data_IF_667267427594
#
_entry.id   IF_667267427594
#
_cell.length_a   1.000
_cell.length_b   1.000
_cell.length_c   1.000
_cell.angle_alpha   90.00
_cell.angle_beta   90.00
_cell.angle_gamma   90.00
#
_symmetry.space_group_name_H-M   'P 1'
#
loop_
_entity.id
_entity.type
_entity.pdbx_description
1 polymer ?
#
# COMPACT_ATOMS: atom_id res chain seq x y z
N UNK A 1 -3.30 9.64 8.95
CA UNK A 1 -2.23 9.72 8.06
C UNK A 1 -3.10 11.00 6.66
N UNK A 2 -2.10 11.75 5.75
CA UNK A 2 -2.87 12.74 5.31
C UNK A 2 -3.58 11.94 4.09
N UNK A 3 -2.84 10.90 3.57
CA UNK A 3 -3.39 10.07 2.22
C UNK A 3 -4.98 9.72 2.22
N UNK A 4 -5.71 9.75 3.89
CA UNK A 4 -7.12 9.76 4.01
C UNK A 4 -7.91 10.28 3.55
N UNK A 5 -7.64 12.08 3.61
CA UNK A 5 -7.80 13.00 2.68
C UNK A 5 -8.22 13.23 1.21
N UNK A 6 -7.29 11.89 0.65
CA UNK A 6 -7.39 11.83 -1.03
C UNK A 6 -8.94 10.61 -1.28
N UNK A 7 -9.47 10.46 -0.30
CA UNK A 7 -10.17 9.59 -0.69
C UNK A 7 -11.58 9.52 -1.10
N UNK A 8 -11.63 9.44 -2.92
CA UNK A 8 -12.59 9.29 -3.65
C UNK A 8 -12.67 8.38 -4.61
N UNK A 9 -13.97 8.27 -5.24
CA UNK A 9 -14.66 7.26 -5.87
C UNK A 9 -14.05 7.35 -7.01
N UNK A 10 -13.61 8.60 -7.53
CA UNK A 10 -12.67 8.86 -8.82
C UNK A 10 -11.07 8.97 -8.64
N UNK A 11 -10.59 8.01 -7.58
CA UNK A 11 -9.27 8.77 -7.26
C UNK A 11 -8.87 7.61 -6.20
N UNK A 12 -7.34 7.07 -7.10
CA UNK A 12 -6.69 6.00 -6.54
C UNK A 12 -5.22 5.75 -5.81
N UNK A 13 -4.85 5.45 -4.99
CA UNK A 13 -3.68 5.59 -4.41
C UNK A 13 -2.87 4.21 -4.26
N UNK A 14 -2.07 4.41 -4.86
CA UNK A 14 -0.88 3.18 -4.96
C UNK A 14 0.76 3.56 -4.65
N UNK A 15 0.84 3.07 -3.33
CA UNK A 15 2.45 3.59 -3.03
C UNK A 15 3.66 2.54 -3.41
N UNK A 16 4.45 2.99 -3.35
CA UNK A 16 5.86 1.84 -4.78
C UNK A 16 7.07 2.14 -3.24
N UNK A 17 7.55 1.46 -3.07
CA UNK A 17 8.88 1.46 -2.38
C UNK A 17 10.00 0.48 -2.34
N UNK A 18 11.10 0.37 -1.47
CA UNK A 18 11.99 -1.08 -1.62
C UNK A 18 12.54 -0.95 -0.25
N UNK A 19 13.13 -2.08 -0.18
CA UNK A 19 13.35 -2.51 1.13
C UNK A 19 15.18 -2.16 1.49
N UNK A 20 15.61 -2.21 0.38
CA UNK A 20 17.23 -2.43 -0.32
C UNK A 20 17.49 -1.34 -0.94
N UNK A 21 18.42 -0.21 -0.47
CA UNK A 21 19.13 0.82 -1.64
C UNK A 21 18.00 2.05 -1.08
N UNK A 22 17.08 2.06 -0.65
CA UNK A 22 15.74 3.25 -0.50
C UNK A 22 15.49 3.69 1.07
N UNK A 23 16.81 4.05 1.90
CA UNK A 23 16.97 3.89 3.53
C UNK A 23 16.49 5.35 3.69
N UNK A 24 16.66 6.23 3.09
CA UNK A 24 15.44 7.47 3.01
C UNK A 24 14.12 7.75 2.65
N UNK A 25 13.63 7.14 1.75
CA UNK A 25 12.29 6.70 1.67
C UNK A 25 11.20 6.21 2.49
N UNK A 26 12.36 4.85 3.86
CA UNK A 26 11.49 4.93 4.92
C UNK A 26 10.48 4.05 4.53
N UNK A 27 10.62 2.47 3.71
CA UNK A 27 9.55 2.09 3.60
C UNK A 27 9.03 1.43 5.01
N UNK A 28 9.36 1.04 5.97
CA UNK A 28 8.60 0.89 7.27
C UNK A 28 7.46 1.60 7.32
N UNK A 29 7.82 3.05 7.35
CA UNK A 29 6.76 3.99 7.54
C UNK A 29 5.87 4.52 6.70
N UNK A 30 6.24 4.36 5.43
CA UNK A 30 5.47 4.15 4.53
C UNK A 30 4.44 3.08 4.32
N UNK A 31 4.70 1.74 5.03
CA UNK A 31 3.79 0.21 5.63
C UNK A 31 2.79 1.32 6.42
N UNK A 32 3.24 1.77 7.65
CA UNK A 32 2.80 2.48 9.23
C UNK A 32 1.55 3.68 7.94
N UNK A 33 2.33 4.21 7.45
CA UNK A 33 1.09 5.00 6.11
C UNK A 33 0.17 4.37 5.99
N UNK A 34 0.28 3.61 5.07
CA UNK A 34 -0.62 2.70 4.57
C UNK A 34 -1.62 1.97 5.34
N UNK A 35 -1.41 1.24 6.46
CA UNK A 35 -2.22 0.97 7.82
C UNK A 35 -2.83 1.66 8.48
N UNK A 36 -2.39 3.11 8.39
CA UNK A 36 -3.44 4.22 9.08
C UNK A 36 -4.14 4.97 8.28
N UNK A 37 -4.33 4.71 6.92
CA UNK A 37 -4.75 4.65 5.93
C UNK A 37 -6.06 4.28 6.14
N UNK A 38 -5.74 2.42 6.12
CA UNK A 38 -6.53 1.31 5.57
C UNK A 38 -7.91 1.25 6.20
N UNK A 39 -8.02 1.64 7.59
CA UNK A 39 -9.57 2.01 8.10
C UNK A 39 -10.75 3.12 7.65
N UNK A 40 -10.20 4.31 7.30
CA UNK A 40 -10.57 4.92 6.69
C UNK A 40 -11.52 5.16 5.26
N UNK A 41 -10.05 4.24 4.52
CA UNK A 41 -10.53 4.05 3.27
C UNK A 41 -11.37 2.43 3.02
N UNK A 42 -11.16 1.81 4.08
CA UNK A 42 -12.49 0.60 4.36
C UNK A 42 -14.00 0.92 4.68
N UNK A 43 -13.89 2.29 5.57
CA UNK A 43 -15.27 2.81 6.79
C UNK A 43 -16.14 3.11 5.05
N UNK A 44 -15.27 3.70 4.22
CA UNK A 44 -15.83 4.84 3.03
C UNK A 44 -16.35 3.89 1.76
N UNK A 45 -15.79 2.32 2.29
CA UNK A 45 -16.29 1.40 1.00
C UNK A 45 -15.14 1.58 -0.03
N UNK A 46 -13.85 1.70 -0.11
CA UNK A 46 -13.27 2.15 -1.45
C UNK A 46 -11.63 1.55 -0.91
N UNK A 47 -11.44 0.51 0.02
CA UNK A 47 -10.80 -0.23 0.32
C UNK A 47 -9.99 -0.54 -0.96
N UNK A 48 -10.26 -1.06 -1.88
CA UNK A 48 -9.71 -1.62 -3.43
C UNK A 48 -9.39 -0.06 -4.19
N UNK A 49 -9.22 0.90 -3.37
CA UNK A 49 -8.86 1.93 -4.40
C UNK A 49 -6.91 2.52 -3.44
N UNK A 50 -6.53 1.89 -2.44
CA UNK A 50 -5.42 2.11 -1.69
C UNK A 50 -4.63 0.58 -2.42
N UNK A 51 -3.59 0.99 -3.04
CA UNK A 51 -2.72 -0.45 -3.05
C UNK A 51 -1.17 -0.04 -2.21
N UNK A 52 -0.58 -1.04 -2.14
CA UNK A 52 1.13 -0.93 -2.26
C UNK A 52 1.73 -1.48 -2.05
N UNK A 53 2.83 -1.31 -2.82
CA UNK A 53 3.86 -2.31 -3.28
C UNK A 53 5.41 -1.98 -2.80
N UNK A 54 5.99 -3.17 -1.83
CA UNK A 54 7.16 -2.96 -1.37
C UNK A 54 8.27 -4.20 -1.72
N UNK A 55 8.84 -3.60 -2.96
CA UNK A 55 10.08 -4.44 -3.84
C UNK A 55 11.23 -4.81 -3.02
N UNK A 56 12.21 -5.57 -3.62
CA UNK A 56 13.53 -6.31 -2.67
C UNK A 56 14.21 -5.01 -2.56
N UNK A 57 14.50 -4.58 -3.66
CA UNK A 57 15.81 -4.21 -4.01
C UNK A 57 15.75 -3.14 -4.83
N UNK A 58 16.35 -1.83 -4.86
CA UNK A 58 16.49 -0.67 -5.91
C UNK A 58 16.05 0.73 -5.59
N UNK A 59 17.01 2.02 -5.94
CA UNK A 59 15.84 3.19 -5.61
C UNK A 59 15.42 3.32 -6.81
N UNK A 60 14.25 2.82 -7.61
CA UNK A 60 13.20 2.91 -8.62
C UNK A 60 12.47 2.38 -9.01
N UNK A 61 11.20 2.97 -9.40
CA UNK A 61 9.90 1.99 -10.33
C UNK A 61 10.52 0.81 -11.19
N UNK A 62 10.55 -0.57 -10.75
CA UNK A 62 11.06 -1.61 -11.46
C UNK A 62 9.96 -1.98 -12.44
N UNK A 63 10.70 -2.75 -13.53
CA UNK A 63 9.13 -3.83 -14.22
C UNK A 63 8.32 -4.21 -13.29
N UNK A 64 8.51 -4.77 -12.10
CA UNK A 64 7.62 -5.42 -11.44
C UNK A 64 6.43 -4.73 -10.66
N UNK A 65 6.65 -3.22 -10.39
CA UNK A 65 5.95 -2.58 -9.77
C UNK A 65 4.72 -2.18 -10.81
N UNK A 66 5.32 -1.73 -11.93
CA UNK A 66 5.03 -1.87 -13.64
C UNK A 66 4.05 -2.15 -14.14
N UNK A 67 4.48 -3.73 -13.79
CA UNK A 67 3.48 -4.44 -14.26
C UNK A 67 2.48 -5.14 -13.43
N UNK A 68 2.58 -4.74 -11.84
CA UNK A 68 1.41 -4.78 -10.75
C UNK A 68 0.47 -3.16 -10.53
N UNK A 69 1.38 -2.22 -11.14
CA UNK A 69 0.33 -0.88 -11.20
C UNK A 69 -0.72 -0.97 -12.46
N UNK A 70 0.14 -1.80 -13.71
CA UNK A 70 -0.70 -1.64 -14.94
C UNK A 70 -2.14 -2.41 -14.76
N UNK A 71 -1.77 -3.66 -14.00
CA UNK A 71 -2.92 -4.42 -13.67
C UNK A 71 -3.79 -4.06 -12.78
N UNK A 72 -3.70 -3.02 -11.50
CA UNK A 72 -4.30 -2.49 -11.21
C UNK A 72 -4.93 -1.54 -11.67
N UNK A 73 -4.09 -0.19 -12.74
CA UNK A 73 -5.22 0.31 -13.58
C UNK A 73 -6.33 0.02 -14.41
N UNK A 74 -5.98 -1.24 -15.11
CA UNK A 74 -6.65 -1.54 -15.84
C UNK A 74 -7.83 -2.09 -14.93
N UNK A 75 -7.79 -2.58 -14.20
CA UNK A 75 -9.17 -3.69 -13.12
C UNK A 75 -10.17 -1.81 -13.24
N UNK A 76 -9.61 -1.21 -12.46
CA UNK A 76 -10.35 -0.02 -11.77
C UNK A 76 -10.77 0.94 -12.80
N UNK A 77 -9.84 1.57 -13.88
CA UNK A 77 -10.13 2.24 -14.74
C UNK A 77 -10.73 1.71 -16.13
N UNK A 78 -10.66 0.69 -16.43
CA UNK A 78 -11.09 0.00 -18.01
C UNK A 78 -12.08 -1.51 -17.45
N UNK A 79 -12.31 -1.84 -16.48
CA UNK A 79 -12.77 -3.00 -15.97
C UNK A 79 -12.30 -4.68 -16.75
N UNK A 80 -10.89 -4.21 -17.27
CA UNK A 80 -10.07 -5.58 -17.31
C UNK A 80 -10.00 -6.62 -16.17
N UNK A 81 -10.09 -7.46 -16.41
CA UNK A 81 -9.59 -8.67 -14.80
C UNK A 81 -8.90 -8.88 -14.94
N UNK A 82 -7.79 -8.34 -13.80
CA UNK A 82 -6.29 -8.71 -13.77
C UNK A 82 -5.81 -10.30 -13.84
N UNK A 83 -4.45 -10.17 -13.78
CA UNK A 83 -3.50 -11.92 -14.13
C UNK A 83 -3.66 -12.00 -12.46
N UNK A 84 -3.15 -11.23 -11.52
CA UNK A 84 -2.69 -11.44 -10.44
C UNK A 84 -4.23 -11.34 -9.65
N UNK A 85 -3.84 -11.73 -8.37
CA UNK A 85 -4.99 -11.46 -7.16
C UNK A 85 -4.63 -9.91 -6.16
N UNK A 86 -5.52 -9.01 -7.10
CA UNK A 86 -5.34 -7.50 -6.14
C UNK A 86 -4.59 -6.97 -4.93
N UNK A 87 -5.51 -8.31 -4.13
CA UNK A 87 -5.32 -8.75 -2.63
C UNK A 87 -3.73 -8.48 -2.10
N UNK A 88 -3.02 -9.12 -2.86
CA UNK A 88 -1.29 -8.88 -2.91
C UNK A 88 -0.93 -7.48 -2.94
N UNK A 89 -1.91 -6.24 -3.10
CA UNK A 89 -1.54 -5.23 -3.02
C UNK A 89 -2.18 -4.52 -2.01
N UNK A 90 -2.68 -6.04 -1.17
CA UNK A 90 -3.50 -5.00 0.64
C UNK A 90 -2.40 -5.18 1.62
N UNK A 91 -1.20 -5.59 1.07
CA UNK A 91 -0.22 -6.09 2.27
C UNK A 91 1.14 -5.87 1.67
N UNK A 92 1.86 -6.15 2.27
CA UNK A 92 3.98 -5.98 1.85
C UNK A 92 4.26 -7.18 2.96
N UNK A 93 6.07 -6.92 2.48
CA UNK A 93 6.97 -7.96 3.10
C UNK A 93 6.96 -7.57 5.05
N UNK A 94 6.10 -6.28 5.26
CA UNK A 94 6.18 -5.89 6.75
C UNK A 94 4.81 -6.48 7.20
N UNK A 95 3.76 -6.98 6.60
CA UNK A 95 2.45 -8.07 7.40
C UNK A 95 2.93 -9.18 7.69
N UNK A 96 4.20 -9.85 7.11
CA UNK A 96 4.59 -11.49 7.52
C UNK A 96 4.76 -11.31 9.14
N UNK A 97 4.43 -12.36 9.48
CA UNK A 97 5.11 -12.47 11.02
C UNK A 97 6.09 -12.43 11.89
N UNK A 98 6.72 -12.54 10.87
CA UNK A 98 8.58 -12.02 11.43
C UNK A 98 8.75 -10.42 11.31
N UNK A 99 8.09 -9.83 10.68
CA UNK A 99 8.48 -8.58 10.53
C UNK A 99 7.40 -7.36 10.96
N UNK A 100 5.81 -8.00 11.02
CA UNK A 100 5.18 -7.12 11.70
C UNK A 100 5.61 -6.89 13.12
N UNK A 101 5.14 -5.54 13.53
CA UNK A 101 4.68 -4.49 14.57
C UNK A 101 3.90 -4.61 14.96
N UNK A 102 3.49 -5.34 15.91
CA UNK A 102 2.24 -5.67 16.78
C UNK A 102 1.12 -4.05 17.25
N UNK A 103 2.30 -3.29 17.38
CA UNK A 103 1.72 -1.43 17.84
C UNK A 103 2.22 -0.92 17.16
N UNK A 104 3.06 -0.88 15.92
CA UNK A 104 3.06 0.29 14.89
C UNK A 104 2.23 -0.13 14.06
N UNK A 105 1.77 -1.15 13.32
CA UNK A 105 0.88 -1.79 12.02
C UNK A 105 -0.23 -1.43 12.51
N UNK A 106 -0.64 -2.05 13.95
CA UNK A 106 -1.86 -1.96 14.00
C UNK A 106 -2.39 -0.31 14.71
N UNK A 107 -1.63 0.48 14.58
CA UNK A 107 -1.95 1.69 15.69
C UNK A 107 -2.35 1.66 17.21
N UNK A 108 -1.92 0.73 17.51
CA UNK A 108 -2.60 0.63 18.92
C UNK A 108 -2.03 1.30 19.58
N UNK A 109 -0.27 1.92 19.67
CA UNK A 109 0.41 2.82 20.70
C UNK A 109 -0.71 3.68 20.95
N UNK A 110 -0.38 4.36 22.67
CA UNK A 110 -1.42 5.26 22.72
C UNK A 110 -0.88 6.85 22.15
N UNK A 111 -0.36 6.87 21.58
CA UNK A 111 0.06 7.45 20.66
C UNK A 111 -0.94 8.44 19.59
N UNK A 112 -1.79 7.66 18.98
CA UNK A 112 -2.81 7.84 18.07
C UNK A 112 -4.50 8.16 19.12
N UNK A 113 -4.85 8.02 20.29
CA UNK A 113 -5.64 7.94 21.08
C UNK A 113 -5.76 9.42 22.25
#
# INVERSE_FOLDING_TARGET
MLGSLCCDPDRYLFIIGSCVGEDWVNAPSMWMSYCGMRPIWDYVGLSDHLAINIHKEGHAVIAEDVEKMIQYFDYHVYGINPKMDLKELQTSVFDLPKNKDPFQDTLSSKWIH
#
